data_IF_918073532260
#
_entry.id   IF_918073532260
#
_cell.length_a   1.000
_cell.length_b   1.000
_cell.length_c   1.000
_cell.angle_alpha   90.00
_cell.angle_beta   90.00
_cell.angle_gamma   90.00
#
_symmetry.space_group_name_H-M   'P 1'
#
loop_
_entity.id
_entity.type
_entity.pdbx_description
1 polymer ?
#
# COMPACT_ATOMS: atom_id res chain seq x y z
N UNK A 1 -7.14 41.30 -7.86
CA UNK A 1 -7.37 40.89 -6.82
C UNK A 1 -7.69 38.78 -7.30
N UNK A 2 -8.61 39.43 -8.62
CA UNK A 2 -8.73 38.06 -9.27
C UNK A 2 -7.64 36.92 -9.54
N UNK A 3 -6.79 37.25 -10.38
CA UNK A 3 -5.63 36.58 -10.59
C UNK A 3 -4.87 36.06 -9.71
N UNK A 4 -4.36 36.79 -8.43
CA UNK A 4 -4.33 36.18 -7.58
C UNK A 4 -4.90 35.30 -6.76
N UNK A 5 -6.04 35.06 -6.23
CA UNK A 5 -6.68 34.05 -6.08
C UNK A 5 -6.67 32.95 -7.15
N UNK A 6 -6.39 33.35 -8.06
CA UNK A 6 -6.36 31.48 -9.33
C UNK A 6 -5.28 31.27 -9.27
N UNK A 7 -4.19 31.80 -9.26
CA UNK A 7 -2.68 31.08 -8.67
C UNK A 7 -2.16 30.48 -7.73
N UNK A 8 -3.11 30.66 -6.55
CA UNK A 8 -3.18 30.62 -5.39
C UNK A 8 -3.72 29.10 -5.21
N UNK A 9 -5.14 28.72 -6.07
CA UNK A 9 -5.67 27.69 -6.39
C UNK A 9 -5.20 26.96 -6.94
N UNK A 10 -4.79 27.24 -8.44
CA UNK A 10 -3.89 26.89 -9.11
C UNK A 10 -2.67 25.52 -8.48
N UNK A 11 -1.80 26.45 -7.54
CA UNK A 11 -0.67 26.27 -6.63
C UNK A 11 -1.63 24.99 -5.49
N UNK A 12 -2.53 25.40 -4.81
CA UNK A 12 -2.68 24.17 -4.08
C UNK A 12 -3.30 22.84 -4.99
N UNK A 13 -3.65 22.79 -5.58
CA UNK A 13 -4.01 22.14 -7.04
C UNK A 13 -2.89 21.25 -7.33
N UNK A 14 -2.30 21.46 -7.98
CA UNK A 14 -0.64 21.13 -8.08
C UNK A 14 0.22 20.51 -6.64
N UNK A 15 0.12 21.03 -5.68
CA UNK A 15 0.87 20.58 -4.99
C UNK A 15 -0.08 19.42 -4.29
N UNK A 16 -1.27 19.34 -4.04
CA UNK A 16 -2.21 17.88 -4.09
C UNK A 16 -2.12 17.40 -4.78
N UNK A 17 -2.15 17.38 -6.33
CA UNK A 17 -1.33 16.31 -7.25
C UNK A 17 -0.11 15.61 -6.78
N UNK A 18 0.98 16.36 -6.63
CA UNK A 18 2.32 16.04 -6.51
C UNK A 18 2.41 15.23 -5.35
N UNK A 19 1.47 15.65 -4.06
CA UNK A 19 1.40 14.66 -2.92
C UNK A 19 0.61 13.43 -3.06
N UNK A 20 -0.78 13.62 -3.37
CA UNK A 20 -1.07 11.82 -4.53
C UNK A 20 -0.40 11.24 -4.87
N UNK A 21 0.71 11.87 -6.16
CA UNK A 21 1.25 11.04 -6.77
C UNK A 21 2.45 10.61 -6.32
N UNK A 22 3.10 11.22 -5.46
CA UNK A 22 4.07 10.46 -4.21
C UNK A 22 3.69 9.39 -3.15
N UNK A 23 2.51 9.61 -2.68
CA UNK A 23 1.80 8.16 -2.13
C UNK A 23 1.32 7.12 -3.03
N UNK A 24 1.24 7.36 -4.49
CA UNK A 24 0.33 6.26 -5.28
C UNK A 24 1.51 5.10 -5.89
N UNK A 25 2.77 6.07 -6.07
CA UNK A 25 3.98 5.73 -6.51
C UNK A 25 4.41 4.78 -5.11
N UNK A 26 5.12 5.58 -4.17
CA UNK A 26 5.32 4.49 -2.74
C UNK A 26 4.28 3.21 -2.82
N UNK A 27 3.13 3.59 -2.60
CA UNK A 27 2.59 2.73 -2.22
C UNK A 27 2.61 0.97 -3.60
N UNK A 28 2.69 1.60 -4.68
CA UNK A 28 3.27 0.37 -6.15
C UNK A 28 4.28 -0.19 -5.83
N UNK A 29 5.44 0.63 -5.45
CA UNK A 29 7.10 0.18 -4.84
C UNK A 29 6.85 -0.54 -3.23
N UNK A 30 6.29 -0.37 -3.00
CA UNK A 30 5.98 -1.50 -1.31
C UNK A 30 5.46 -2.87 -1.52
N UNK A 31 4.67 -2.61 -2.85
CA UNK A 31 4.28 -3.60 -3.50
C UNK A 31 4.84 -4.86 -4.16
N UNK A 32 5.73 -4.08 -4.76
CA UNK A 32 7.03 -4.45 -5.57
C UNK A 32 7.38 -5.61 -4.86
N UNK A 33 8.26 -4.83 -3.56
CA UNK A 33 9.13 -5.53 -2.40
C UNK A 33 8.20 -6.73 -2.15
N UNK A 34 6.67 -6.48 -1.57
CA UNK A 34 5.98 -7.76 -1.13
C UNK A 34 5.82 -8.55 -1.74
N UNK A 35 5.55 -8.40 -2.86
CA UNK A 35 5.77 -9.80 -4.05
C UNK A 35 7.14 -10.40 -3.76
N UNK A 36 8.06 -9.87 -3.80
CA UNK A 36 9.76 -10.77 -4.00
C UNK A 36 10.40 -11.40 -2.50
N UNK A 37 9.50 -10.56 -1.23
CA UNK A 37 10.13 -10.70 0.20
C UNK A 37 8.82 -11.03 1.24
N UNK A 38 8.79 -12.46 1.14
CA UNK A 38 7.32 -12.82 2.16
C UNK A 38 7.82 -12.46 3.29
N UNK A 39 9.02 -12.15 3.98
CA UNK A 39 9.02 -11.54 5.61
C UNK A 39 8.66 -10.30 5.99
N UNK A 40 8.65 -9.04 4.75
CA UNK A 40 8.21 -8.13 4.71
C UNK A 40 6.52 -7.92 4.64
N UNK A 41 6.42 -9.09 3.41
CA UNK A 41 4.78 -9.15 3.20
C UNK A 41 4.07 -9.82 4.60
N UNK A 42 4.64 -10.40 5.20
CA UNK A 42 3.73 -10.98 6.66
C UNK A 42 4.28 -9.53 7.42
N UNK A 43 5.01 -9.05 7.58
CA UNK A 43 5.45 -7.85 8.95
C UNK A 43 3.92 -6.82 8.42
N UNK A 44 4.00 -6.62 6.62
CA UNK A 44 2.98 -5.20 6.16
C UNK A 44 1.83 -5.70 6.86
N UNK A 45 1.33 -7.17 6.30
CA UNK A 45 -0.11 -7.98 6.40
C UNK A 45 -0.51 -7.96 8.10
N UNK A 46 0.81 -7.81 9.18
CA UNK A 46 0.44 -7.87 10.68
C UNK A 46 0.20 -6.16 11.08
N UNK A 47 1.33 -5.81 10.56
CA UNK A 47 0.92 -4.12 10.81
C UNK A 47 -0.50 -3.71 10.32
N UNK A 48 -0.75 -3.82 8.84
CA UNK A 48 -2.49 -3.69 8.53
C UNK A 48 -3.36 -3.91 9.40
N UNK A 49 -2.82 -5.07 10.71
CA UNK A 49 -3.97 -5.46 10.74
C UNK A 49 -4.32 -5.48 12.37
N UNK A 50 -3.07 -5.04 12.92
CA UNK A 50 -2.82 -4.25 14.33
C UNK A 50 -2.83 -2.76 14.00
N UNK A 51 -3.51 -2.31 13.02
CA UNK A 51 -3.30 -0.84 12.74
C UNK A 51 -4.41 -0.25 13.46
N UNK A 52 -4.86 0.77 14.07
CA UNK A 52 -6.76 1.66 14.26
C UNK A 52 -6.67 2.32 13.22
N UNK A 53 -7.25 1.80 12.08
CA UNK A 53 -7.96 2.51 11.13
C UNK A 53 -9.04 2.68 10.99
N UNK A 54 -9.59 3.49 10.43
CA UNK A 54 -11.45 4.27 10.37
C UNK A 54 -11.89 3.34 9.49
N UNK A 55 -12.84 3.03 9.58
CA UNK A 55 -13.68 1.85 8.63
C UNK A 55 -13.51 2.14 6.77
N UNK A 56 -13.59 3.52 6.43
CA UNK A 56 -13.31 4.10 5.05
C UNK A 56 -11.98 3.66 4.82
N UNK A 57 -10.91 3.64 5.54
CA UNK A 57 -9.41 3.34 5.37
C UNK A 57 -9.28 2.00 5.14
N UNK A 58 -10.30 1.17 6.11
CA UNK A 58 -10.16 -0.36 6.25
C UNK A 58 -10.91 -1.30 4.50
N UNK A 59 -11.73 -0.51 4.63
CA UNK A 59 -12.48 -0.50 2.97
C UNK A 59 -11.23 -0.49 1.58
N UNK A 60 -10.86 0.82 1.83
CA UNK A 60 -10.29 1.42 0.57
C UNK A 60 -8.28 0.57 0.56
N UNK A 61 -8.03 -0.34 1.77
CA UNK A 61 -7.21 -0.96 1.58
C UNK A 61 -7.71 -2.59 2.07
N UNK A 62 -8.82 -2.63 1.77
CA UNK A 62 -9.33 -3.77 1.52
C UNK A 62 -8.49 -5.21 0.40
N UNK A 63 -8.45 -4.43 -1.10
CA UNK A 63 -7.90 -5.06 -1.86
C UNK A 63 -6.35 -5.56 -1.65
N UNK A 64 -5.72 -4.50 -1.24
CA UNK A 64 -4.27 -4.68 -0.55
C UNK A 64 -3.84 -5.74 0.24
N UNK A 65 -4.57 -5.99 1.53
CA UNK A 65 -4.42 -6.40 2.62
C UNK A 65 -5.21 -7.93 1.85
N UNK A 66 -5.93 -8.34 0.59
CA UNK A 66 -6.12 -9.60 0.07
C UNK A 66 -5.29 -9.71 -0.78
N UNK A 67 -4.17 -9.21 -1.36
CA UNK A 67 -2.51 -9.76 -1.97
C UNK A 67 -1.87 -10.08 -0.86
N UNK A 68 -1.96 -9.07 -0.23
CA UNK A 68 -0.68 -9.60 0.94
C UNK A 68 -1.13 -10.62 1.63
N UNK A 69 -2.30 -11.39 1.90
CA UNK A 69 -2.33 -12.93 2.54
C UNK A 69 -2.77 -13.45 1.02
N UNK A 70 -3.02 -13.69 0.17
CA UNK A 70 -2.57 -14.41 -0.77
C UNK A 70 -0.96 -14.51 -1.14
N UNK A 71 -0.13 -13.78 -0.85
CA UNK A 71 1.16 -13.88 -1.05
C UNK A 71 2.16 -14.43 -0.08
N UNK A 72 1.78 -14.13 1.58
CA UNK A 72 2.09 -14.67 2.52
C UNK A 72 1.80 -16.41 2.37
N UNK A 73 0.39 -16.84 2.04
CA UNK A 73 0.14 -18.18 1.80
C UNK A 73 0.70 -18.96 0.24
N UNK A 74 1.03 -18.45 -0.39
CA UNK A 74 1.88 -19.09 -1.26
C UNK A 74 3.03 -19.14 -0.85
N UNK A 75 3.43 -18.33 -0.38
CA UNK A 75 4.50 -19.12 0.37
C UNK A 75 4.79 -19.90 1.01
N UNK A 76 3.60 -19.62 2.29
CA UNK A 76 3.94 -21.14 2.66
C UNK A 76 3.84 -22.63 2.48
N UNK A 77 2.82 -22.93 1.06
CA UNK A 77 2.59 -23.79 0.63
C UNK A 77 3.86 -23.97 -0.16
N UNK A 78 4.95 -23.16 -0.53
CA UNK A 78 6.57 -23.32 -0.84
C UNK A 78 7.41 -24.10 -0.32
N UNK A 79 7.45 -23.53 1.33
CA UNK A 79 8.25 -23.68 1.62
C UNK A 79 7.62 -25.11 2.67
N UNK A 80 6.66 -25.73 2.45
CA UNK A 80 6.08 -27.31 2.82
C UNK A 80 6.21 -28.05 2.50
N UNK A 81 6.46 -27.92 1.15
CA UNK A 81 7.15 -29.01 -0.13
C UNK A 81 8.53 -29.21 -0.11
N UNK A 82 9.61 -27.94 0.26
CA UNK A 82 11.16 -27.98 0.60
C UNK A 82 11.36 -28.89 1.53
N UNK A 83 10.29 -29.46 2.87
CA UNK A 83 10.34 -29.97 3.81
C UNK A 83 10.20 -31.00 3.94
N UNK A 84 9.96 -31.93 2.88
CA UNK A 84 9.22 -33.74 2.44
C UNK A 84 10.33 -34.02 2.05
N UNK A 85 11.36 -33.62 0.98
CA UNK A 85 12.63 -34.51 0.19
C UNK A 85 13.55 -34.45 1.32
#
# INVERSE_FOLDING_TARGET
MQKARDALRKAASDQRRFDTRGKVVLGGFTMGIARSNSSFAQQLLQALNTAKLREQDKEALADFRKELMLICSGHAKAQQNQNVG
#
